data_IF_563785342168
#
_entry.id   IF_563785342168
#
_cell.length_a   1.000
_cell.length_b   1.000
_cell.length_c   1.000
_cell.angle_alpha   90.00
_cell.angle_beta   90.00
_cell.angle_gamma   90.00
#
_symmetry.space_group_name_H-M   'P 1'
#
loop_
_entity.id
_entity.type
_entity.pdbx_description
1 polymer ?
#
# COMPACT_ATOMS: atom_id res chain seq x y z
N UNK A 1 7.19 23.92 10.31
CA UNK A 1 7.57 22.62 10.67
C UNK A 1 6.86 21.58 10.86
N UNK A 2 6.43 20.83 9.89
CA UNK A 2 5.67 19.94 9.35
C UNK A 2 6.19 18.67 10.27
N UNK A 3 5.25 18.65 10.97
CA UNK A 3 5.72 16.98 12.39
C UNK A 3 5.34 15.84 11.45
N UNK A 4 6.84 15.24 11.17
CA UNK A 4 6.64 13.54 10.76
C UNK A 4 5.52 12.86 10.95
N UNK A 5 4.42 12.67 10.11
CA UNK A 5 3.67 11.23 10.45
C UNK A 5 4.30 10.72 9.89
N UNK A 6 5.64 9.33 10.58
CA UNK A 6 6.58 8.93 10.37
C UNK A 6 5.98 7.80 10.64
N UNK A 7 4.74 7.57 12.03
CA UNK A 7 5.06 6.54 12.45
C UNK A 7 3.62 5.62 12.66
N UNK A 8 2.27 5.90 11.98
CA UNK A 8 1.46 4.34 11.61
C UNK A 8 2.07 3.92 10.26
N UNK A 9 2.04 4.79 9.22
CA UNK A 9 2.34 4.21 7.87
C UNK A 9 3.77 3.34 7.87
N UNK A 10 4.86 3.53 8.85
CA UNK A 10 5.94 2.66 8.94
C UNK A 10 5.70 1.42 9.69
N UNK A 11 4.70 1.39 11.00
CA UNK A 11 4.06 0.01 11.46
C UNK A 11 3.30 -0.61 10.55
N UNK A 12 2.46 -0.26 9.46
CA UNK A 12 1.73 -0.93 8.82
C UNK A 12 3.11 -1.56 7.72
N UNK A 13 3.70 -0.60 7.15
CA UNK A 13 4.80 -1.21 6.45
C UNK A 13 5.69 -2.80 7.39
N UNK A 14 6.04 -2.37 8.49
CA UNK A 14 6.38 -3.70 9.02
C UNK A 14 5.65 -4.76 9.11
N UNK A 15 4.02 -4.42 9.86
CA UNK A 15 3.50 -5.75 9.65
C UNK A 15 3.21 -6.41 8.50
N UNK A 16 2.96 -5.43 7.10
CA UNK A 16 2.98 -6.21 5.58
C UNK A 16 4.17 -6.62 4.89
N UNK A 17 5.39 -6.24 6.02
CA UNK A 17 6.94 -6.72 5.59
C UNK A 17 6.70 -8.48 6.37
N UNK A 18 6.50 -8.59 8.03
CA UNK A 18 6.56 -9.47 8.31
C UNK A 18 5.65 -10.68 7.76
N UNK A 19 4.28 -10.32 7.32
CA UNK A 19 3.42 -10.81 6.59
C UNK A 19 3.95 -11.32 5.33
N UNK A 20 4.31 -10.62 4.28
CA UNK A 20 4.79 -11.14 2.97
C UNK A 20 5.95 -10.74 2.52
N UNK A 21 6.66 -10.76 3.05
CA UNK A 21 8.39 -10.28 3.04
C UNK A 21 9.55 -11.52 2.15
N UNK A 22 8.57 -12.86 2.78
CA UNK A 22 9.19 -13.98 1.68
C UNK A 22 8.32 -14.15 0.61
N UNK A 23 7.11 -13.83 0.15
CA UNK A 23 6.80 -13.88 -1.19
C UNK A 23 6.04 -12.77 -1.64
N UNK A 24 6.53 -11.10 -1.37
CA UNK A 24 6.63 -10.67 -1.98
C UNK A 24 8.07 -9.23 -1.92
N UNK A 25 7.90 -8.67 -3.08
CA UNK A 25 9.04 -7.80 -3.36
C UNK A 25 8.75 -6.43 -2.54
N UNK A 26 10.16 -6.17 -1.92
CA UNK A 26 9.55 -5.04 -1.16
C UNK A 26 9.09 -3.41 -1.49
N UNK A 27 9.33 -3.45 -2.80
CA UNK A 27 8.73 -2.66 -3.31
C UNK A 27 6.94 -2.40 -3.67
N UNK A 28 6.58 -3.77 -3.54
CA UNK A 28 4.96 -3.89 -4.05
C UNK A 28 4.99 -4.09 -2.01
N UNK A 29 4.97 -4.45 -1.43
CA UNK A 29 4.53 -4.31 0.47
C UNK A 29 4.43 -3.14 0.51
N UNK A 30 5.63 -1.92 0.34
CA UNK A 30 5.65 -0.61 0.16
C UNK A 30 4.24 0.14 -0.45
N UNK A 31 4.05 -0.09 -1.83
CA UNK A 31 2.56 0.25 -2.49
C UNK A 31 1.79 -0.53 -1.83
N UNK A 32 1.95 -1.39 -1.39
CA UNK A 32 0.47 -2.16 -0.75
C UNK A 32 0.11 -1.12 0.50
N UNK A 33 1.39 -0.88 1.89
CA UNK A 33 1.07 -0.11 2.50
C UNK A 33 0.49 1.37 2.26
N UNK A 34 0.98 1.97 1.06
CA UNK A 34 1.02 3.10 0.92
C UNK A 34 -0.96 3.13 0.48
N UNK A 35 -1.14 2.17 -0.37
CA UNK A 35 -2.85 1.81 -0.74
C UNK A 35 -3.72 2.10 -0.03
N UNK A 36 -3.15 1.14 1.12
CA UNK A 36 -4.26 0.86 2.41
C UNK A 36 -4.15 2.11 3.08
N UNK A 37 -3.17 2.95 3.52
CA UNK A 37 -3.55 4.40 3.80
C UNK A 37 -3.93 5.59 3.12
N UNK A 38 -3.88 5.37 1.76
CA UNK A 38 -4.29 5.86 0.94
C UNK A 38 -6.24 5.94 0.78
N UNK A 39 -6.47 4.51 0.61
CA UNK A 39 -8.17 3.83 0.72
C UNK A 39 -8.65 4.39 2.16
N UNK A 40 -8.06 4.29 3.34
CA UNK A 40 -8.64 4.95 4.68
C UNK A 40 -8.55 6.26 4.68
N UNK A 41 -7.53 7.31 4.04
CA UNK A 41 -7.99 8.67 3.94
C UNK A 41 -8.85 9.15 2.81
N UNK A 42 -8.84 8.52 1.74
CA UNK A 42 -9.71 8.99 0.48
C UNK A 42 -11.07 8.53 0.92
N UNK A 43 -11.42 7.17 1.34
CA UNK A 43 -12.73 6.52 1.12
C UNK A 43 -13.19 6.08 -0.03
N UNK A 44 -12.35 6.24 -1.19
CA UNK A 44 -12.66 5.65 -2.57
C UNK A 44 -11.38 4.90 -3.22
N UNK A 45 -12.24 4.21 -4.47
CA UNK A 45 -11.65 3.48 -4.67
C UNK A 45 -10.69 3.93 -6.36
N UNK A 46 -10.54 4.98 -6.63
CA UNK A 46 -10.88 5.92 -7.77
C UNK A 46 -8.62 5.83 -7.75
N UNK A 47 -8.20 5.55 -8.99
CA UNK A 47 -6.52 5.51 -8.71
C UNK A 47 -6.31 6.54 -8.98
N UNK A 48 -6.78 8.05 -9.44
CA UNK A 48 -6.70 9.01 -9.29
C UNK A 48 -6.30 9.86 -8.36
N UNK A 49 -7.57 9.45 -7.58
CA UNK A 49 -7.65 10.22 -6.39
C UNK A 49 -6.34 9.54 -4.89
N UNK A 50 -6.31 8.28 -5.39
CA UNK A 50 -5.49 7.85 -4.42
C UNK A 50 -3.96 8.05 -4.84
N UNK A 51 -3.77 7.93 -5.99
CA UNK A 51 -2.38 8.83 -5.80
C UNK A 51 -1.77 10.21 -5.81
N UNK A 52 -2.61 10.82 -5.82
CA UNK A 52 -2.37 12.17 -4.85
C UNK A 52 -2.18 12.13 -3.56
N UNK A 53 -2.94 10.69 -2.94
CA UNK A 53 -2.44 11.06 -1.30
C UNK A 53 -1.43 10.34 -0.68
N UNK A 54 -0.43 9.63 -1.96
CA UNK A 54 0.69 8.81 -1.67
C UNK A 54 2.19 9.92 -1.12
N UNK A 55 2.29 9.52 0.26
CA UNK A 55 3.66 10.08 0.67
C UNK A 55 4.76 9.66 0.19
N UNK A 56 4.79 10.38 -1.25
CA UNK A 56 6.39 9.54 -1.77
C UNK A 56 7.01 10.98 -2.43
N UNK A 57 8.27 11.06 -3.20
CA UNK A 57 8.28 12.44 -3.03
C UNK A 57 8.40 12.57 -4.93
N UNK A 58 7.53 11.65 -5.47
CA UNK A 58 7.17 11.12 -6.98
C UNK A 58 5.99 12.16 -7.10
N UNK A 59 5.73 12.41 -8.38
CA UNK A 59 4.69 13.26 -8.60
C UNK A 59 3.35 12.30 -8.83
N UNK A 60 1.98 12.65 -8.93
CA UNK A 60 0.94 12.18 -9.09
C UNK A 60 0.48 11.36 -9.91
N UNK A 61 1.44 11.43 -11.03
CA UNK A 61 0.42 10.94 -12.22
C UNK A 61 2.08 9.65 -12.05
N UNK A 62 2.55 9.49 -12.03
CA UNK A 62 4.05 8.97 -11.54
C UNK A 62 3.26 7.53 -10.89
N UNK A 63 2.88 8.36 -9.56
CA UNK A 63 1.86 7.00 -8.49
C UNK A 63 1.02 6.56 -9.21
N UNK A 64 0.19 7.06 -10.12
CA UNK A 64 -1.57 6.79 -10.67
C UNK A 64 -0.62 5.49 -11.72
N UNK A 65 0.28 6.10 -12.83
CA UNK A 65 1.25 4.85 -13.20
C UNK A 65 1.52 3.62 -12.61
N UNK A 66 1.78 4.14 -11.10
CA UNK A 66 2.56 2.95 -10.28
C UNK A 66 1.40 1.87 -10.29
N UNK A 67 -0.01 2.40 -9.89
CA UNK A 67 -1.06 1.48 -9.31
C UNK A 67 -1.64 1.06 -10.87
N UNK A 68 -1.72 1.58 -11.71
CA UNK A 68 -2.04 1.23 -13.05
C UNK A 68 -1.25 -0.18 -13.30
N UNK A 69 0.08 0.01 -13.26
CA UNK A 69 0.80 -1.00 -14.35
C UNK A 69 0.52 -2.45 -12.20
N UNK A 70 0.89 -1.74 -11.18
CA UNK A 70 0.46 -3.39 -9.94
C UNK A 70 -0.78 -3.67 -10.32
N UNK A 71 -1.92 -3.07 -10.70
CA UNK A 71 -3.30 -3.85 -10.75
C UNK A 71 -3.01 -4.19 -12.35
N UNK A 72 -2.95 -4.12 -13.47
CA UNK A 72 -2.75 -4.62 -14.45
C UNK A 72 -1.53 -5.83 -14.40
N UNK A 73 -0.63 -5.65 -13.98
CA UNK A 73 1.20 -6.54 -14.17
C UNK A 73 0.78 -7.78 -13.16
N UNK A 74 0.51 -7.37 -12.06
CA UNK A 74 0.42 -8.11 -10.85
C UNK A 74 -0.26 -8.73 -10.73
N UNK A 75 0.01 -10.46 -10.37
CA UNK A 75 -1.41 -11.57 -9.82
C UNK A 75 -1.25 -11.22 -8.53
N UNK A 76 -1.81 -10.94 -7.70
CA UNK A 76 -1.51 -10.76 -6.30
C UNK A 76 -2.31 -12.27 -5.65
N UNK A 77 -1.60 -12.94 -4.85
CA UNK A 77 -1.61 -14.14 -4.48
C UNK A 77 -2.94 -13.80 -3.57
N UNK A 78 -4.09 -14.40 -3.23
CA UNK A 78 -4.97 -14.24 -2.60
C UNK A 78 -4.90 -14.84 -1.22
N UNK A 79 -3.98 -16.11 -1.54
CA UNK A 79 -3.72 -17.00 -0.14
C UNK A 79 -3.19 -15.95 0.89
N UNK A 80 -2.03 -15.04 0.19
CA UNK A 80 -1.10 -14.32 1.24
C UNK A 80 -2.19 -13.34 1.78
N UNK A 81 -3.32 -12.69 0.87
CA UNK A 81 -4.26 -11.99 1.38
C UNK A 81 -5.41 -12.41 2.83
N UNK A 82 -5.59 -13.66 1.83
CA UNK A 82 -6.42 -14.70 3.19
C UNK A 82 -5.67 -14.76 4.83
N UNK A 83 -4.65 -15.43 4.22
CA UNK A 83 -3.83 -15.51 5.90
C UNK A 83 -3.29 -14.27 6.51
N UNK A 84 -3.37 -12.86 5.88
CA UNK A 84 -3.05 -11.93 6.70
C UNK A 84 -4.49 -11.61 7.29
N UNK A 85 -5.64 -11.38 6.23
CA UNK A 85 -7.54 -11.21 7.16
C UNK A 85 -7.33 -11.88 8.25
N UNK A 86 -7.02 -13.50 7.68
CA UNK A 86 -7.55 -14.55 9.01
C UNK A 86 -6.55 -13.92 10.31
N UNK A 87 -5.30 -13.57 10.38
CA UNK A 87 -4.77 -12.56 10.45
C UNK A 87 -4.97 -11.64 11.94
N UNK A 88 -5.83 -11.14 11.42
CA UNK A 88 -6.24 -9.39 11.78
C UNK A 88 -7.32 -9.96 12.43
N UNK A 89 -8.72 -11.09 12.49
CA UNK A 89 -9.46 -11.16 12.90
C UNK A 89 -9.24 -11.48 14.22
N UNK A 90 -10.03 -10.90 15.49
CA UNK A 90 -9.90 -11.11 16.78
C UNK A 90 -10.20 -12.45 17.23
#
# INVERSE_FOLDING_TARGET
METKVQEKSTQLIAVLLNHFGKNMNLARIKLFGMFICALCKVQTVGFGKLATTFKSGAMSESSLRRIQRFMADYKLNTDLIAQLIVRLLP
#
